data_IF_329153112138
#
_entry.id   IF_329153112138
#
_cell.length_a   1.000
_cell.length_b   1.000
_cell.length_c   1.000
_cell.angle_alpha   90.00
_cell.angle_beta   90.00
_cell.angle_gamma   90.00
#
_symmetry.space_group_name_H-M   'P 1'
#
loop_
_entity.id
_entity.type
_entity.pdbx_description
1 polymer ?
#
# COMPACT_ATOMS: atom_id res chain seq x y z
N UNK A 1 -26.13 2.69 -0.15
CA UNK A 1 -24.64 2.56 -0.32
C UNK A 1 -24.24 3.03 -2.21
N UNK A 2 -23.40 3.78 -2.55
CA UNK A 2 -23.19 3.96 -3.68
C UNK A 2 -22.11 3.14 -4.45
N UNK A 3 -22.42 1.79 -4.85
CA UNK A 3 -21.93 1.11 -5.25
C UNK A 3 -20.32 1.37 -5.92
N UNK A 4 -20.43 2.69 -6.50
CA UNK A 4 -19.04 3.31 -7.06
C UNK A 4 -17.88 3.50 -5.99
N UNK A 5 -18.31 4.47 -4.71
CA UNK A 5 -17.79 4.42 -3.68
C UNK A 5 -17.10 3.47 -2.73
N UNK A 6 -18.15 2.02 -2.88
CA UNK A 6 -17.78 0.83 -2.16
C UNK A 6 -16.62 0.23 -3.32
N UNK A 7 -16.68 0.39 -4.78
CA UNK A 7 -15.40 -0.19 -5.31
C UNK A 7 -14.12 0.78 -5.17
N UNK A 8 -14.01 1.98 -5.12
CA UNK A 8 -12.94 2.63 -4.97
C UNK A 8 -12.08 2.43 -3.42
N UNK A 9 -12.92 2.19 -2.38
CA UNK A 9 -12.40 2.00 -1.29
C UNK A 9 -12.02 0.52 -1.29
N UNK A 10 -12.73 -0.52 -1.30
CA UNK A 10 -12.15 -1.51 -1.90
C UNK A 10 -10.74 -1.83 -2.46
N UNK A 11 -10.65 -1.02 -3.72
CA UNK A 11 -9.20 -0.83 -4.29
C UNK A 11 -8.01 -0.22 -3.14
N UNK A 12 -8.48 0.88 -2.60
CA UNK A 12 -7.49 1.28 -1.66
C UNK A 12 -7.24 -0.28 -0.48
N UNK A 13 -8.09 -0.94 0.16
CA UNK A 13 -7.86 -1.49 1.09
C UNK A 13 -7.14 -2.67 0.70
N UNK A 14 -7.45 -3.03 -0.88
CA UNK A 14 -6.62 -4.30 -1.04
C UNK A 14 -4.94 -3.87 -1.24
N UNK A 15 -4.95 -2.69 -1.72
CA UNK A 15 -3.73 -2.32 -2.27
C UNK A 15 -3.00 -2.27 -0.96
N UNK A 16 -3.42 -2.04 0.07
CA UNK A 16 -2.77 -1.46 1.58
C UNK A 16 -2.91 -2.79 1.82
N UNK A 17 -3.69 -3.74 1.81
CA UNK A 17 -3.36 -5.12 2.04
C UNK A 17 -1.78 -5.82 1.55
N UNK A 18 -1.97 -5.59 0.32
CA UNK A 18 -0.28 -5.73 -0.74
C UNK A 18 0.70 -4.98 -0.26
N UNK A 19 0.74 -3.93 0.50
CA UNK A 19 1.91 -3.03 1.46
C UNK A 19 1.89 -3.58 2.63
N UNK A 20 0.80 -4.76 3.13
CA UNK A 20 0.90 -5.51 4.09
C UNK A 20 1.91 -6.79 4.53
N UNK A 21 1.37 -7.26 3.31
CA UNK A 21 2.00 -8.49 2.47
C UNK A 21 3.42 -8.55 2.30
N UNK A 22 3.61 -7.20 1.67
CA UNK A 22 5.29 -7.04 1.75
C UNK A 22 6.35 -7.20 2.91
N UNK A 23 5.21 -6.35 3.53
CA UNK A 23 6.27 -6.11 5.06
C UNK A 23 6.41 -7.25 5.31
N UNK A 24 5.58 -7.83 5.71
CA UNK A 24 5.14 -9.20 6.30
C UNK A 24 6.56 -10.45 5.33
N UNK A 25 6.10 -10.46 4.43
CA UNK A 25 7.30 -10.93 3.73
C UNK A 25 9.02 -10.83 4.02
N UNK A 26 9.14 -8.80 3.89
CA UNK A 26 10.29 -8.71 4.39
C UNK A 26 10.85 -8.91 5.85
N UNK A 27 9.95 -9.13 6.43
CA UNK A 27 10.29 -9.39 8.07
C UNK A 27 10.29 -11.05 8.27
N UNK A 28 9.71 -12.05 7.81
CA UNK A 28 10.10 -13.27 7.28
C UNK A 28 11.20 -13.58 6.75
N UNK A 29 11.43 -13.18 6.05
CA UNK A 29 12.99 -13.00 5.16
C UNK A 29 12.49 -14.27 3.78
N UNK A 30 11.17 -14.40 3.34
CA UNK A 30 10.98 -14.70 2.50
C UNK A 30 11.82 -15.01 0.86
N UNK A 31 11.89 -15.85 0.27
CA UNK A 31 12.69 -15.76 -0.83
C UNK A 31 11.93 -14.87 -2.14
N UNK A 32 13.15 -13.50 -2.79
CA UNK A 32 12.81 -12.57 -2.92
C UNK A 32 12.56 -12.87 -4.63
N UNK A 33 12.88 -14.51 -5.37
CA UNK A 33 12.06 -14.63 -6.56
C UNK A 33 11.07 -15.29 -6.58
N UNK A 34 10.80 -15.34 -5.52
CA UNK A 34 8.74 -15.98 -5.52
C UNK A 34 7.53 -15.32 -6.28
N UNK A 35 7.45 -15.87 -7.09
CA UNK A 35 6.35 -14.90 -8.20
C UNK A 35 5.74 -14.23 -7.43
N UNK A 36 4.88 -14.42 -5.98
CA UNK A 36 3.97 -13.52 -4.81
C UNK A 36 4.95 -12.17 -4.80
N UNK A 37 5.84 -12.76 -4.52
CA UNK A 37 6.93 -11.48 -4.13
C UNK A 37 7.26 -10.46 -4.58
N UNK A 38 7.65 -11.28 -6.49
CA UNK A 38 7.58 -10.39 -7.21
C UNK A 38 6.35 -9.20 -7.55
N UNK A 39 5.77 -9.87 -7.21
CA UNK A 39 4.33 -9.47 -8.03
C UNK A 39 3.92 -8.38 -6.44
N UNK A 40 4.44 -8.56 -5.50
CA UNK A 40 3.69 -7.67 -4.10
C UNK A 40 4.96 -6.55 -4.58
N UNK A 41 6.13 -6.77 -4.29
CA UNK A 41 6.91 -5.92 -4.79
C UNK A 41 7.11 -4.60 -5.90
N UNK A 42 6.06 -5.20 -7.43
CA UNK A 42 6.22 -4.61 -8.23
C UNK A 42 5.43 -3.36 -8.49
N UNK A 43 3.67 -4.41 -7.43
CA UNK A 43 2.27 -3.38 -7.81
C UNK A 43 2.67 -2.37 -6.58
N UNK A 44 3.32 -2.41 -5.53
CA UNK A 44 3.88 -1.67 -4.13
C UNK A 44 4.72 -0.82 -4.71
N UNK A 45 5.95 -0.85 -5.62
CA UNK A 45 7.06 -0.28 -5.96
C UNK A 45 6.80 1.55 -6.21
N UNK A 46 5.87 1.57 -6.73
CA UNK A 46 5.28 3.38 -7.30
C UNK A 46 5.63 3.85 -6.19
N UNK A 47 4.63 3.11 -5.29
CA UNK A 47 4.48 4.13 -4.06
C UNK A 47 5.22 4.26 -2.51
N UNK A 48 5.81 3.15 -2.86
CA UNK A 48 7.04 2.70 -1.71
C UNK A 48 8.79 3.40 -2.35
N UNK A 49 9.04 3.43 -2.75
CA UNK A 49 10.21 3.64 -3.70
C UNK A 49 9.94 5.11 -3.21
N UNK A 50 9.45 6.32 -3.54
CA UNK A 50 9.89 7.80 -3.01
C UNK A 50 9.78 7.69 -1.65
N UNK A 51 8.68 6.74 -0.94
CA UNK A 51 8.94 7.11 0.80
C UNK A 51 10.06 6.65 1.17
N UNK A 52 10.47 5.53 0.50
CA UNK A 52 12.22 5.13 0.66
C UNK A 52 13.12 6.23 0.58
N UNK A 53 12.98 6.93 0.09
CA UNK A 53 13.51 7.94 -0.42
C UNK A 53 13.91 8.71 0.46
N UNK A 54 13.03 9.25 1.14
CA UNK A 54 13.04 10.08 2.62
C UNK A 54 13.26 9.47 3.98
N UNK A 55 13.24 8.36 4.28
CA UNK A 55 13.04 7.13 5.31
C UNK A 55 14.51 6.95 5.33
N UNK A 56 14.71 7.27 6.37
CA UNK A 56 16.21 6.56 6.95
C UNK A 56 16.00 4.69 6.95
N UNK A 57 17.23 4.42 6.28
CA UNK A 57 17.61 2.86 6.08
C UNK A 57 16.98 2.06 7.20
N UNK A 58 16.07 1.78 7.74
CA UNK A 58 15.74 0.92 8.64
C UNK A 58 16.24 -0.62 8.79
N UNK A 59 16.72 -0.67 8.06
CA UNK A 59 17.11 -2.48 7.90
C UNK A 59 16.39 -3.47 8.22
N UNK A 60 15.92 -4.19 8.97
CA UNK A 60 15.55 -5.54 8.76
C UNK A 60 13.75 -5.33 9.14
N UNK A 61 13.62 -4.13 9.37
CA UNK A 61 11.84 -3.67 9.45
C UNK A 61 11.23 -2.51 8.60
N UNK A 62 10.68 -2.77 7.73
CA UNK A 62 10.61 -1.93 6.65
C UNK A 62 9.11 -1.04 7.15
N UNK A 63 9.56 0.23 8.05
CA UNK A 63 8.68 1.19 8.61
C UNK A 63 8.23 1.68 7.54
N UNK A 64 8.56 1.60 6.40
CA UNK A 64 8.29 2.36 5.51
C UNK A 64 6.72 2.07 5.04
N UNK A 65 6.40 0.54 4.99
CA UNK A 65 5.22 -0.11 4.80
C UNK A 65 3.90 0.81 5.36
N UNK A 66 4.44 0.72 6.78
CA UNK A 66 3.08 1.28 7.79
C UNK A 66 3.31 3.02 7.30
N UNK A 67 4.15 4.15 6.83
CA UNK A 67 3.92 5.16 6.17
C UNK A 67 3.16 5.06 5.10
N UNK A 68 3.37 4.32 4.07
CA UNK A 68 2.67 4.00 3.01
C UNK A 68 1.53 3.51 2.84
N UNK A 69 1.16 2.84 3.76
CA UNK A 69 -0.32 2.55 3.99
C UNK A 69 -1.27 3.50 4.95
N UNK A 70 -0.38 4.47 5.93
CA UNK A 70 -1.37 5.67 6.14
C UNK A 70 -1.67 6.44 4.79
N UNK A 71 -0.42 6.68 4.00
CA UNK A 71 -0.77 7.71 2.86
C UNK A 71 -1.80 7.11 1.79
N UNK A 72 -1.32 5.68 1.95
CA UNK A 72 -2.73 5.14 0.55
C UNK A 72 -3.80 4.87 1.42
N UNK A 73 -4.68 5.03 2.57
CA UNK A 73 -5.84 4.92 2.93
C UNK A 73 -6.16 6.39 3.65
N UNK A 74 -5.38 6.90 3.84
CA UNK A 74 -5.77 8.76 3.86
C UNK A 74 -6.27 9.37 2.21
N UNK A 75 -5.53 8.70 1.13
CA UNK A 75 -5.89 9.04 0.13
C UNK A 75 -7.39 8.21 -0.46
N UNK A 76 -7.26 7.23 -0.22
CA UNK A 76 -8.16 6.48 -0.12
C UNK A 76 -9.71 7.31 0.41
N UNK A 77 -9.38 8.25 1.21
CA UNK A 77 -10.98 8.33 2.32
C UNK A 77 -10.88 9.70 1.57
N UNK A 78 -10.26 10.17 1.17
CA UNK A 78 -10.14 11.94 0.33
C UNK A 78 -10.87 11.24 -0.80
N UNK A 79 -10.24 10.85 -1.80
CA UNK A 79 -10.80 10.40 -2.64
C UNK A 79 -12.54 9.97 -2.74
N UNK A 80 -12.85 9.03 -1.93
CA UNK A 80 -14.21 8.71 -1.66
C UNK A 80 -15.18 9.61 -0.30
N UNK A 81 -14.19 10.76 0.10
CA UNK A 81 -15.37 11.97 0.49
C UNK A 81 -15.44 12.99 -1.16
N UNK A 82 -14.22 13.12 -1.25
CA UNK A 82 -14.55 13.90 -2.86
C UNK A 82 -15.63 13.47 -3.35
N UNK A 83 -15.31 12.60 -4.35
CA UNK A 83 -16.76 11.88 -5.04
C UNK A 83 -18.10 11.69 -4.15
N UNK A 84 -17.81 11.67 -3.17
CA UNK A 84 -19.56 11.43 -2.59
C UNK A 84 -19.59 12.74 -2.11
N UNK A 85 -18.97 14.33 -2.15
CA UNK A 85 -19.81 15.46 -2.52
C UNK A 85 -20.10 15.83 -3.79
N UNK A 86 -19.74 15.20 -4.94
CA UNK A 86 -19.95 15.83 -6.05
C UNK A 86 -21.15 14.64 -6.54
N UNK A 87 -21.41 13.40 -6.25
CA UNK A 87 -22.76 12.57 -6.09
C UNK A 87 -23.66 12.91 -5.34
#
# INVERSE_FOLDING_TARGET
MNPLLSVVQLFFQLYSFAILGRALVSWVQVDPYHPAVRFLHDVTEPVMAPIRQVMPATGMFDFTAIVAMVLVQTAGQLTVAVLGMVM
#
